data_IF_812337628998
#
_entry.id   IF_812337628998
#
_cell.length_a   1.000
_cell.length_b   1.000
_cell.length_c   1.000
_cell.angle_alpha   90.00
_cell.angle_beta   90.00
_cell.angle_gamma   90.00
#
_symmetry.space_group_name_H-M   'P 1'
#
loop_
_entity.id
_entity.type
_entity.pdbx_description
1 polymer ?
#
# COMPACT_ATOMS: atom_id res chain seq x y z
N UNK A 1 30.82 -18.95 11.54
CA UNK A 1 29.25 -18.07 11.97
C UNK A 1 27.99 -17.87 10.67
N UNK A 2 26.99 -18.36 10.61
CA UNK A 2 26.67 -19.60 9.44
C UNK A 2 25.85 -17.95 8.76
N UNK A 3 26.24 -17.52 7.70
CA UNK A 3 25.36 -16.50 6.34
C UNK A 3 24.34 -16.64 6.21
N UNK A 4 23.35 -17.16 6.15
CA UNK A 4 21.79 -17.24 6.40
C UNK A 4 21.15 -15.92 6.16
N UNK A 5 21.82 -15.14 5.57
CA UNK A 5 20.82 -13.47 5.59
C UNK A 5 20.62 -13.18 4.28
N UNK A 6 20.38 -13.91 2.94
CA UNK A 6 20.70 -13.56 1.78
C UNK A 6 19.77 -14.75 1.31
N UNK A 7 19.37 -15.73 1.71
CA UNK A 7 18.10 -16.26 0.71
C UNK A 7 16.53 -15.83 -0.05
N UNK A 8 16.92 -15.72 -1.20
CA UNK A 8 15.42 -14.74 -1.47
C UNK A 8 14.17 -15.79 -1.04
N UNK A 9 13.48 -15.82 0.23
CA UNK A 9 12.43 -16.24 0.30
C UNK A 9 11.29 -15.92 -0.45
N UNK A 10 10.65 -16.71 -1.32
CA UNK A 10 9.60 -16.87 -2.17
C UNK A 10 8.86 -16.35 -1.02
N UNK A 11 7.81 -15.57 -2.54
CA UNK A 11 6.31 -14.75 -1.41
C UNK A 11 6.08 -15.63 -0.41
N UNK A 12 6.48 -15.12 0.64
CA UNK A 12 5.19 -16.02 1.98
C UNK A 12 3.92 -15.69 1.50
N UNK A 13 2.83 -16.83 1.27
CA UNK A 13 1.52 -16.93 0.89
C UNK A 13 0.89 -16.56 2.17
N UNK A 14 -0.02 -15.16 1.62
CA UNK A 14 -0.48 -14.83 3.01
C UNK A 14 -2.05 -15.76 2.86
N UNK A 15 -2.23 -16.87 1.58
CA UNK A 15 -3.23 -17.69 1.53
C UNK A 15 -2.73 -18.47 2.38
N UNK A 16 -3.68 -19.21 3.86
CA UNK A 16 -4.15 -19.53 4.91
C UNK A 16 -4.22 -21.05 4.08
N UNK A 17 -3.84 -21.96 3.73
CA UNK A 17 -4.47 -23.24 2.82
C UNK A 17 -5.23 -23.49 3.35
N UNK A 18 -6.67 -23.10 2.60
CA UNK A 18 -8.32 -23.56 2.13
C UNK A 18 -8.92 -22.55 2.75
N UNK A 19 -8.51 -21.39 2.94
CA UNK A 19 -9.15 -20.06 3.20
C UNK A 19 -9.11 -18.76 1.73
N UNK A 20 -10.67 -18.82 1.41
CA UNK A 20 -10.76 -18.22 0.32
C UNK A 20 -10.28 -17.02 0.13
N UNK A 21 -9.83 -16.29 -1.35
CA UNK A 21 -9.58 -15.29 -1.05
C UNK A 21 -10.57 -13.86 -0.94
N UNK A 22 -11.84 -14.28 -1.05
CA UNK A 22 -13.21 -13.68 -0.76
C UNK A 22 -13.39 -13.62 0.91
N UNK A 23 -12.84 -14.90 1.76
CA UNK A 23 -12.43 -15.01 2.70
C UNK A 23 -11.86 -13.74 3.67
N UNK A 24 -10.13 -13.84 3.06
CA UNK A 24 -9.54 -13.05 3.50
C UNK A 24 -9.66 -11.78 3.49
N UNK A 25 -9.94 -11.32 2.16
CA UNK A 25 -10.50 -9.91 1.30
C UNK A 25 -11.71 -9.55 2.43
N UNK A 26 -12.48 -10.26 3.16
CA UNK A 26 -13.47 -9.89 3.98
C UNK A 26 -12.87 -9.63 5.34
N UNK A 27 -11.90 -10.26 6.18
CA UNK A 27 -10.93 -10.41 7.13
C UNK A 27 -10.22 -8.89 7.27
N UNK A 28 -10.12 -8.60 5.83
CA UNK A 28 -9.63 -7.48 6.21
C UNK A 28 -10.55 -5.86 5.76
N UNK A 29 -11.60 -6.55 5.32
CA UNK A 29 -12.72 -5.59 5.07
C UNK A 29 -13.31 -4.87 7.09
N UNK A 30 -13.91 -6.55 8.03
CA UNK A 30 -14.02 -6.17 8.80
C UNK A 30 -13.06 -6.00 9.66
N UNK A 31 -11.27 -6.22 9.97
CA UNK A 31 -10.91 -5.36 10.69
C UNK A 31 -10.84 -3.89 10.65
N UNK A 32 -10.84 -3.43 9.17
CA UNK A 32 -11.04 -1.80 9.00
C UNK A 32 -12.01 -1.44 9.77
N UNK A 33 -12.80 -1.88 9.34
CA UNK A 33 -14.41 -1.47 10.01
C UNK A 33 -14.62 -1.34 11.66
N UNK A 34 -13.94 -2.73 12.63
CA UNK A 34 -14.24 -2.36 13.61
C UNK A 34 -13.49 -1.26 14.34
N UNK A 35 -11.82 -1.31 13.81
CA UNK A 35 -10.90 -0.72 13.89
C UNK A 35 -11.77 1.25 13.88
N UNK A 36 -11.98 1.25 13.01
CA UNK A 36 -12.77 2.72 12.84
C UNK A 36 -14.10 3.22 13.45
N UNK A 37 -14.65 2.20 13.54
CA UNK A 37 -15.84 2.29 14.80
C UNK A 37 -15.75 2.78 16.14
N UNK A 38 -14.76 1.72 16.33
CA UNK A 38 -14.08 1.53 17.64
C UNK A 38 -13.10 3.20 18.11
N UNK A 39 -12.61 3.55 17.30
CA UNK A 39 -11.96 4.68 16.99
C UNK A 39 -13.03 6.29 16.85
N UNK A 40 -14.45 5.64 16.60
CA UNK A 40 -14.97 7.09 16.06
C UNK A 40 -14.34 8.00 15.39
N UNK A 41 -13.61 7.66 14.54
CA UNK A 41 -12.21 8.50 13.39
C UNK A 41 -11.97 7.72 12.77
N UNK A 42 -11.81 7.56 11.53
CA UNK A 42 -11.19 7.28 10.24
C UNK A 42 -11.62 7.35 9.05
N UNK A 43 -11.21 6.36 7.98
CA UNK A 43 -11.29 6.23 6.26
C UNK A 43 -11.57 4.83 6.26
N UNK A 44 -13.06 4.00 6.15
CA UNK A 44 -12.76 2.80 6.00
C UNK A 44 -13.28 2.31 4.56
N UNK A 45 -13.60 3.62 3.48
CA UNK A 45 -13.46 3.55 1.75
C UNK A 45 -12.46 2.79 1.06
N UNK A 46 -11.20 3.67 1.30
CA UNK A 46 -10.27 2.24 0.44
C UNK A 46 -9.85 0.94 0.94
N UNK A 47 -9.77 0.52 2.69
CA UNK A 47 -10.12 -0.44 2.95
C UNK A 47 -10.57 -1.30 2.44
N UNK A 48 -12.26 -0.78 2.06
CA UNK A 48 -13.64 -1.67 1.73
C UNK A 48 -13.11 -1.76 -0.10
N UNK A 49 -12.89 -0.70 -0.52
CA UNK A 49 -12.77 -1.11 -1.92
C UNK A 49 -11.15 -1.99 -2.62
N UNK A 50 -10.36 -1.35 -2.13
CA UNK A 50 -8.94 -2.74 -2.22
C UNK A 50 -8.96 -3.78 -1.69
N UNK A 51 -9.74 -4.10 -0.71
CA UNK A 51 -9.22 -5.25 -0.14
C UNK A 51 -8.99 -6.74 -0.81
N UNK A 52 -9.80 -6.95 -1.93
CA UNK A 52 -9.70 -8.03 -3.19
C UNK A 52 -8.26 -7.89 -3.56
N UNK A 53 -7.68 -6.24 -4.45
CA UNK A 53 -6.43 -6.12 -4.73
C UNK A 53 -5.51 -6.52 -3.93
N UNK A 54 -5.71 -6.06 -2.52
CA UNK A 54 -4.39 -6.59 -1.72
C UNK A 54 -4.55 -7.68 -1.57
N UNK A 55 -5.23 -8.50 -1.15
CA UNK A 55 -5.21 -10.26 -0.68
C UNK A 55 -4.66 -10.56 -2.82
N UNK A 56 -4.96 -10.03 -3.61
CA UNK A 56 -4.36 -10.48 -4.72
C UNK A 56 -2.56 -10.28 -4.87
N UNK A 57 -2.30 -8.81 -4.75
CA UNK A 57 -1.08 -8.29 -4.42
C UNK A 57 -0.17 -9.00 -3.19
N UNK A 58 -0.64 -9.24 -2.51
CA UNK A 58 0.06 -9.75 -1.27
C UNK A 58 0.33 -11.38 -1.01
N UNK A 59 -0.44 -11.65 -1.48
CA UNK A 59 -0.93 -13.19 -1.70
C UNK A 59 0.05 -14.04 -2.83
N UNK A 60 0.35 -12.94 -3.72
CA UNK A 60 0.60 -13.58 -5.30
C UNK A 60 1.77 -13.24 -5.42
N UNK A 61 2.21 -11.83 -5.32
CA UNK A 61 2.97 -11.07 -6.47
C UNK A 61 4.18 -10.36 -5.40
N UNK A 62 3.40 -9.91 -4.47
CA UNK A 62 4.88 -8.88 -3.40
C UNK A 62 5.64 -10.11 -2.79
N UNK A 63 6.74 -9.75 -2.59
CA UNK A 63 8.14 -10.31 -2.50
C UNK A 63 8.25 -9.43 -1.05
N UNK A 64 8.30 -9.95 0.27
CA UNK A 64 8.13 -9.17 1.02
C UNK A 64 8.28 -10.53 2.40
N UNK A 65 8.98 -10.22 3.53
CA UNK A 65 9.06 -11.04 4.81
C UNK A 65 9.40 -10.19 5.91
N UNK A 66 7.68 -10.96 6.88
CA UNK A 66 7.62 -10.30 7.92
C UNK A 66 8.45 -10.43 8.98
N UNK A 67 9.58 -11.59 9.11
CA UNK A 67 10.61 -11.55 10.24
C UNK A 67 11.92 -11.05 10.05
N UNK A 68 11.88 -10.43 8.62
CA UNK A 68 13.17 -8.93 8.53
C UNK A 68 12.11 -8.22 7.82
N UNK A 69 11.44 -6.73 8.06
CA UNK A 69 10.76 -6.40 6.88
C UNK A 69 12.11 -5.19 6.78
N UNK A 70 13.24 -5.35 6.74
CA UNK A 70 14.59 -4.76 6.51
C UNK A 70 15.37 -5.00 5.25
N UNK A 71 14.25 -6.39 4.83
CA UNK A 71 15.39 -6.96 3.83
C UNK A 71 15.53 -6.29 2.61
N UNK A 72 16.61 -6.07 2.62
CA UNK A 72 17.17 -4.61 1.34
C UNK A 72 16.62 -4.75 -0.01
N UNK A 73 16.72 -6.25 -0.39
CA UNK A 73 15.75 -6.51 -1.69
C UNK A 73 14.25 -6.98 -1.79
N UNK A 74 13.92 -6.51 -0.75
CA UNK A 74 12.24 -7.09 -0.56
C UNK A 74 11.28 -5.93 -1.80
N UNK A 75 9.99 -5.98 -2.40
CA UNK A 75 9.51 -5.55 -2.96
C UNK A 75 9.10 -4.18 -1.83
N UNK A 76 8.90 -3.02 -2.25
CA UNK A 76 8.08 -1.76 -1.86
C UNK A 76 6.52 -1.72 -2.57
N UNK A 77 5.91 -1.86 -0.66
CA UNK A 77 4.64 -1.20 -1.36
C UNK A 77 4.11 0.19 -0.40
N UNK A 78 3.19 0.91 -1.17
CA UNK A 78 3.10 2.61 -1.04
C UNK A 78 1.61 2.17 -0.63
N UNK A 79 1.16 3.02 0.32
CA UNK A 79 -0.43 3.15 0.39
C UNK A 79 -0.20 4.51 -0.19
N UNK A 80 -0.23 5.66 -0.96
CA UNK A 80 -0.53 6.67 -1.04
C UNK A 80 -1.96 7.30 -0.47
N UNK A 81 -2.67 6.58 -0.80
CA UNK A 81 -4.12 7.07 0.04
C UNK A 81 -3.81 6.77 1.56
N UNK A 82 -3.09 7.55 1.84
CA UNK A 82 -2.74 6.96 3.55
C UNK A 82 -3.71 7.12 4.44
N UNK A 83 -4.96 7.84 4.41
CA UNK A 83 -6.08 8.37 5.07
C UNK A 83 -7.06 6.70 5.28
N UNK A 84 -6.93 5.97 4.36
CA UNK A 84 -6.91 4.86 4.51
C UNK A 84 -6.43 3.52 4.84
N UNK A 85 -5.46 4.38 6.19
CA UNK A 85 -4.15 3.41 7.22
C UNK A 85 -4.55 1.71 7.51
N UNK A 86 -5.98 1.88 7.79
CA UNK A 86 -6.58 0.61 8.20
C UNK A 86 -6.14 -0.71 7.15
N UNK A 87 -5.98 -0.59 5.94
CA UNK A 87 -5.87 -0.98 4.89
C UNK A 87 -4.38 -1.89 5.05
N UNK A 88 -3.84 -1.40 5.19
CA UNK A 88 -1.90 -1.54 5.34
C UNK A 88 -2.06 -2.31 7.02
N UNK A 89 -2.19 -1.96 7.78
CA UNK A 89 -2.44 -2.64 8.69
C UNK A 89 -2.91 -3.45 8.93
N UNK A 90 -4.55 -3.98 8.68
CA UNK A 90 -4.57 -4.79 8.07
C UNK A 90 -3.78 -6.13 7.73
N UNK A 91 -3.15 -5.64 6.93
CA UNK A 91 -2.42 -6.61 5.87
C UNK A 91 -1.39 -6.99 6.66
N UNK A 92 -0.37 -5.73 7.41
CA UNK A 92 0.62 -6.03 7.93
C UNK A 92 0.29 -7.08 9.14
N UNK A 93 -0.53 -7.05 10.14
CA UNK A 93 -0.97 -7.88 10.87
C UNK A 93 -1.46 -9.44 10.59
N UNK A 94 -2.47 -9.51 9.30
CA UNK A 94 -2.55 -10.71 8.48
C UNK A 94 -1.43 -11.69 8.20
N UNK A 95 -0.42 -10.90 7.53
CA UNK A 95 0.72 -11.50 7.16
C UNK A 95 2.15 -11.66 7.75
N UNK A 96 1.87 -11.91 8.84
CA UNK A 96 2.99 -11.97 10.62
C UNK A 96 3.70 -10.58 10.57
N UNK A 97 3.35 -9.65 10.40
CA UNK A 97 4.89 -8.29 10.98
C UNK A 97 4.39 -8.34 12.54
N UNK A 98 5.12 -7.78 13.06
CA UNK A 98 4.87 -7.56 14.24
C UNK A 98 4.06 -6.29 14.51
N UNK A 99 2.72 -6.83 14.51
CA UNK A 99 1.78 -5.40 14.39
C UNK A 99 0.33 -6.15 15.16
N UNK A 100 0.55 -6.91 16.49
CA UNK A 100 -0.21 -7.99 17.14
C UNK A 100 -1.83 -6.94 17.26
N UNK A 101 -2.94 -7.58 17.07
CA UNK A 101 -4.50 -7.29 17.25
C UNK A 101 -4.69 -6.24 18.14
N UNK A 102 -3.81 -6.24 19.21
CA UNK A 102 -4.30 -5.21 20.27
C UNK A 102 -4.13 -3.66 19.74
N UNK A 103 -2.79 -3.71 18.60
CA UNK A 103 -2.59 -2.37 18.31
C UNK A 103 -3.85 -1.99 17.28
N UNK A 104 -4.40 -2.92 16.46
CA UNK A 104 -5.22 -2.64 15.74
C UNK A 104 -6.75 -2.12 16.33
N UNK A 105 -6.94 -2.41 17.51
CA UNK A 105 -7.70 -2.41 18.28
C UNK A 105 -7.88 -0.78 19.27
N UNK A 106 -6.23 -0.49 19.13
CA UNK A 106 -5.80 0.83 19.71
C UNK A 106 -5.96 2.14 18.29
N UNK A 107 -6.75 1.51 17.40
CA UNK A 107 -6.35 2.42 16.42
C UNK A 107 -6.75 3.63 16.60
N UNK A 108 -5.50 4.95 15.90
CA UNK A 108 -5.79 6.33 16.22
C UNK A 108 -5.65 6.85 17.60
N UNK A 109 -5.17 5.60 18.51
CA UNK A 109 -4.96 6.24 20.19
C UNK A 109 -3.58 6.81 20.04
N UNK A 110 -3.45 7.62 20.91
CA UNK A 110 -1.99 8.44 21.45
C UNK A 110 -0.84 6.87 22.02
N UNK A 111 -0.11 7.24 20.82
CA UNK A 111 0.93 6.08 21.44
C UNK A 111 1.00 5.08 20.91
N UNK A 112 -0.06 4.42 20.03
CA UNK A 112 -0.34 3.32 19.28
C UNK A 112 0.28 3.20 17.82
N UNK A 113 0.81 2.00 17.73
CA UNK A 113 1.51 1.71 16.05
C UNK A 113 0.77 1.88 15.13
N UNK A 114 -0.40 2.40 15.22
CA UNK A 114 -1.69 2.00 14.52
C UNK A 114 -2.32 3.71 13.92
N UNK A 115 -1.53 4.73 13.98
CA UNK A 115 -1.64 6.05 13.67
C UNK A 115 -2.89 6.29 12.62
N UNK A 116 -3.21 7.22 12.41
CA UNK A 116 -4.31 7.94 11.47
C UNK A 116 -3.86 7.69 10.11
N UNK A 117 -2.60 8.02 9.66
CA UNK A 117 -1.87 7.44 8.79
C UNK A 117 -0.42 6.97 8.87
N UNK A 118 -0.62 5.69 7.84
CA UNK A 118 0.95 5.50 7.78
C UNK A 118 2.42 5.76 7.82
N UNK A 119 3.00 5.91 9.01
CA UNK A 119 4.43 6.35 9.68
C UNK A 119 5.19 5.68 9.17
N UNK A 120 6.54 6.03 8.25
CA UNK A 120 7.99 5.04 8.61
C UNK A 120 8.99 5.24 9.70
N UNK A 121 9.09 4.21 9.92
CA UNK A 121 10.04 3.91 11.26
C UNK A 121 9.22 3.81 12.62
N UNK A 122 7.87 3.91 12.53
CA UNK A 122 6.48 3.87 13.53
C UNK A 122 6.06 2.12 13.77
N UNK A 123 5.88 2.21 12.37
CA UNK A 123 5.19 0.83 12.29
C UNK A 123 6.27 -0.03 11.42
N UNK A 124 6.29 -1.36 11.81
CA UNK A 124 7.62 -2.79 10.91
C UNK A 124 6.52 -2.59 9.91
N UNK A 125 7.39 -2.50 8.54
CA UNK A 125 7.21 -2.54 7.61
C UNK A 125 5.82 -1.41 6.39
N UNK A 126 5.59 -0.38 7.09
CA UNK A 126 5.42 1.07 6.61
C UNK A 126 6.63 1.63 5.76
N UNK A 127 6.46 1.74 4.51
CA UNK A 127 8.04 2.27 3.69
C UNK A 127 7.82 3.41 3.69
N UNK A 128 7.20 4.41 3.50
CA UNK A 128 7.19 5.87 3.80
C UNK A 128 5.59 6.12 4.67
N UNK A 129 5.93 7.52 5.10
CA UNK A 129 4.29 8.12 5.63
C UNK A 129 4.08 8.54 4.46
N UNK A 130 3.18 8.64 4.68
CA UNK A 130 1.69 8.83 4.06
C UNK A 130 0.52 9.63 4.19
N UNK A 131 0.13 10.53 3.65
CA UNK A 131 -1.36 11.39 3.83
C UNK A 131 -1.70 12.45 3.32
N UNK A 132 -0.85 13.29 3.31
CA UNK A 132 -1.22 14.20 2.00
C UNK A 132 -1.03 13.69 0.88
N UNK A 133 -1.92 13.98 0.18
CA UNK A 133 -2.32 13.37 -1.10
C UNK A 133 -1.54 13.56 -2.14
N UNK A 134 -1.08 12.31 -3.36
CA UNK A 134 0.01 12.35 -4.09
C UNK A 134 1.34 12.16 -4.12
N UNK A 135 1.94 12.53 -2.57
CA UNK A 135 2.74 12.36 -2.43
C UNK A 135 3.34 11.28 -2.17
N UNK A 136 2.89 9.70 -1.52
CA UNK A 136 2.77 8.26 -1.35
C UNK A 136 3.52 8.03 -3.39
N UNK A 137 2.40 8.41 -4.06
CA UNK A 137 2.79 7.88 -5.26
C UNK A 137 4.29 8.67 -6.21
N UNK A 138 4.95 9.62 -5.50
CA UNK A 138 5.66 10.61 -6.03
C UNK A 138 6.90 9.66 -5.05
N UNK A 139 6.67 8.99 -4.01
CA UNK A 139 7.40 8.70 -3.18
C UNK A 139 7.83 7.01 -3.86
N UNK A 140 7.06 6.73 -4.54
CA UNK A 140 6.92 4.78 -4.98
C UNK A 140 7.62 5.59 -6.64
N UNK A 141 7.59 6.49 -7.06
CA UNK A 141 8.29 6.85 -8.38
C UNK A 141 10.33 6.62 -7.84
N UNK A 142 9.94 7.50 -6.68
CA UNK A 142 11.69 7.90 -6.12
C UNK A 142 12.21 7.02 -5.73
N UNK A 143 11.37 5.71 -5.33
CA UNK A 143 12.10 4.24 -5.04
C UNK A 143 11.50 3.45 -5.84
N UNK A 144 11.18 3.25 -7.22
CA UNK A 144 11.66 2.84 -8.47
C UNK A 144 12.55 3.42 -9.54
N UNK A 145 12.61 4.63 -9.08
CA UNK A 145 13.73 5.47 -9.54
C UNK A 145 15.75 4.58 -8.88
N UNK A 146 15.38 4.65 -7.58
CA UNK A 146 16.45 4.01 -6.90
C UNK A 146 16.87 2.79 -6.77
N UNK A 147 15.69 1.63 -6.95
CA UNK A 147 16.00 0.75 -7.87
C UNK A 147 16.64 0.38 -8.95
N UNK A 148 16.31 1.08 -10.06
CA UNK A 148 16.71 1.08 -11.39
C UNK A 148 18.69 1.90 -11.15
N UNK A 149 18.44 2.56 -10.63
CA UNK A 149 19.88 3.57 -10.38
C UNK A 149 20.79 1.79 -9.56
N UNK A 150 20.77 1.32 -8.44
CA UNK A 150 21.24 0.84 -7.56
C UNK A 150 21.16 -1.06 -8.54
N UNK A 151 20.35 -1.16 -9.66
CA UNK A 151 20.56 -2.24 -10.38
C UNK A 151 21.89 -2.02 -11.15
N UNK A 152 21.59 -1.07 -11.85
CA UNK A 152 22.42 -0.53 -12.69
C UNK A 152 23.97 -0.62 -12.06
N UNK A 153 24.07 -0.33 -11.45
CA UNK A 153 25.38 0.00 -10.23
C UNK A 153 26.11 -1.34 -9.77
N UNK A 154 25.13 -2.47 -8.92
CA UNK A 154 25.81 -3.25 -8.29
C UNK A 154 25.29 -4.75 -9.28
N UNK A 155 24.40 -4.82 -10.11
CA UNK A 155 24.08 -5.87 -10.80
C UNK A 155 25.02 -6.48 -11.89
N UNK A 156 25.51 -7.93 -11.74
CA UNK A 156 26.60 -8.04 -12.75
C UNK A 156 25.95 -9.93 -13.20
N UNK A 157 26.31 -9.86 -14.43
CA UNK A 157 25.99 -11.45 -15.02
C UNK A 157 25.88 -12.41 -14.39
N UNK A 158 24.15 -12.83 -14.00
CA UNK A 158 24.33 -13.62 -13.29
C UNK A 158 24.02 -13.84 -12.61
N UNK A 159 23.91 -12.26 -11.63
CA UNK A 159 23.97 -12.30 -10.30
C UNK A 159 23.17 -10.37 -10.22
N UNK A 160 21.76 -11.15 -9.67
CA UNK A 160 20.83 -10.01 -9.85
C UNK A 160 20.55 -9.11 -8.83
N UNK A 161 21.55 -8.78 -7.74
CA UNK A 161 21.08 -8.35 -5.94
C UNK A 161 20.11 -7.37 -6.18
N UNK A 162 20.14 -6.57 -6.65
CA UNK A 162 18.87 -5.77 -6.74
C UNK A 162 17.51 -5.80 -8.27
N UNK A 163 16.44 -6.11 -7.28
CA UNK A 163 15.71 -6.93 -7.96
C UNK A 163 14.68 -6.51 -7.40
N UNK A 164 14.00 -5.69 -6.81
CA UNK A 164 12.45 -5.52 -6.24
C UNK A 164 11.89 -4.50 -6.93
N UNK A 165 10.22 -5.04 -7.01
CA UNK A 165 9.39 -4.09 -7.73
C UNK A 165 8.70 -3.04 -6.24
N UNK A 166 8.13 -1.59 -7.72
CA UNK A 166 7.30 -0.96 -6.50
C UNK A 166 6.10 -0.96 -6.69
N UNK A 167 5.14 -1.21 -5.97
CA UNK A 167 3.65 -0.98 -5.68
C UNK A 167 3.26 -0.13 -4.89
N UNK A 168 2.13 0.32 -5.70
CA UNK A 168 1.65 1.76 -4.79
C UNK A 168 0.09 1.71 -5.09
N UNK A 169 -0.48 1.85 -4.37
CA UNK A 169 -2.38 1.85 -4.26
C UNK A 169 -2.72 3.22 -3.93
N UNK A 170 -3.56 3.85 -5.03
CA UNK A 170 -3.79 5.20 -5.36
C UNK A 170 -5.33 5.15 -5.66
N UNK A 171 -6.11 6.60 -4.82
CA UNK A 171 -7.15 6.58 -5.58
C UNK A 171 -7.46 7.94 -6.33
N UNK A 172 -8.69 8.27 -6.60
CA UNK A 172 -8.80 9.74 -7.43
C UNK A 172 -7.75 10.99 -6.80
N UNK A 173 -7.85 11.40 -5.65
CA UNK A 173 -7.92 12.36 -5.03
C UNK A 173 -6.64 12.42 -5.03
N UNK A 174 -5.65 10.92 -5.16
CA UNK A 174 -3.95 11.16 -5.42
C UNK A 174 -3.82 11.47 -6.53
N UNK A 175 -4.28 11.55 -7.61
CA UNK A 175 -4.28 11.79 -9.00
C UNK A 175 -4.76 13.26 -9.77
N UNK A 176 -5.35 14.09 -8.19
CA UNK A 176 -5.95 15.38 -8.52
C UNK A 176 -4.77 16.51 -8.08
N UNK A 177 -3.93 15.62 -7.84
CA UNK A 177 -2.37 16.45 -7.16
C UNK A 177 -2.09 17.02 -8.50
N UNK A 178 -1.23 17.90 -8.48
CA UNK A 178 -0.25 18.35 -9.39
C UNK A 178 1.08 17.40 -9.44
N UNK A 179 1.53 17.26 -8.03
CA UNK A 179 2.68 16.55 -8.29
C UNK A 179 2.86 14.99 -8.71
N UNK A 180 1.27 14.67 -8.76
CA UNK A 180 1.00 12.97 -9.14
C UNK A 180 1.41 13.09 -10.60
N UNK A 181 0.79 14.32 -11.69
CA UNK A 181 1.26 14.18 -12.52
C UNK A 181 2.43 14.51 -13.17
N UNK A 182 3.36 15.56 -12.68
CA UNK A 182 4.68 14.99 -12.85
C UNK A 182 5.54 14.09 -12.38
N UNK A 183 5.39 13.30 -11.47
CA UNK A 183 5.64 11.92 -11.35
C UNK A 183 5.85 10.92 -12.24
N UNK A 184 4.62 10.92 -12.13
CA UNK A 184 4.00 10.03 -13.65
C UNK A 184 4.42 10.15 -14.73
N UNK A 185 4.66 11.88 -14.97
CA UNK A 185 5.66 11.87 -16.65
C UNK A 185 6.94 11.39 -16.52
N UNK A 186 7.16 11.87 -15.60
CA UNK A 186 9.28 11.62 -14.79
C UNK A 186 9.10 9.68 -15.08
N UNK A 187 8.32 9.32 -14.23
CA UNK A 187 8.19 7.26 -14.29
C UNK A 187 8.15 7.07 -15.80
N UNK A 188 7.34 7.52 -16.96
CA UNK A 188 7.26 7.28 -17.80
C UNK A 188 8.56 7.37 -18.35
N UNK A 189 9.32 8.87 -18.96
CA UNK A 189 10.75 9.16 -19.10
C UNK A 189 11.89 8.92 -19.23
N UNK A 190 11.45 8.13 -17.68
CA UNK A 190 12.85 7.14 -17.61
C UNK A 190 12.51 6.02 -17.49
N UNK A 191 11.67 5.13 -18.16
CA UNK A 191 10.91 3.85 -18.02
C UNK A 191 11.00 3.18 -16.36
N UNK A 192 10.36 3.45 -15.51
CA UNK A 192 10.67 2.81 -14.83
C UNK A 192 9.31 1.48 -14.22
N UNK A 193 9.69 0.30 -15.24
CA UNK A 193 9.06 -0.83 -16.07
C UNK A 193 8.91 -1.55 -14.38
N UNK A 194 9.30 -1.34 -13.16
CA UNK A 194 9.34 -2.39 -11.63
C UNK A 194 8.42 -1.55 -10.83
N UNK A 195 7.68 -0.34 -11.29
CA UNK A 195 6.63 0.21 -10.56
C UNK A 195 5.40 -0.02 -11.29
N UNK A 196 4.56 -0.44 -10.41
CA UNK A 196 3.41 -0.87 -10.55
C UNK A 196 2.29 0.04 -9.63
N UNK A 197 1.59 0.78 -10.23
CA UNK A 197 0.58 1.45 -9.74
C UNK A 197 -1.48 0.80 -9.63
N UNK A 198 -1.43 0.68 -8.72
CA UNK A 198 -2.85 -0.01 -8.92
C UNK A 198 -3.75 1.02 -8.28
N UNK A 199 -4.93 1.52 -9.18
CA UNK A 199 -5.96 2.57 -9.37
C UNK A 199 -7.28 1.97 -8.56
N UNK A 200 -7.56 2.89 -7.77
CA UNK A 200 -9.00 2.84 -6.91
C UNK A 200 -9.94 3.25 -7.66
N UNK A 201 -10.62 3.48 -8.41
CA UNK A 201 -11.94 4.56 -9.27
C UNK A 201 -13.00 4.63 -8.29
N UNK A 202 -12.78 4.98 -7.15
CA UNK A 202 -13.86 5.66 -6.32
C UNK A 202 -14.56 6.80 -6.84
N UNK A 203 -16.11 6.71 -7.41
CA UNK A 203 -16.66 7.91 -7.40
C UNK A 203 -17.05 8.86 -6.31
N UNK A 204 -16.58 8.23 -5.31
CA UNK A 204 -17.18 8.91 -3.68
C UNK A 204 -16.12 10.37 -3.94
N UNK A 205 -15.32 10.43 -4.44
CA UNK A 205 -14.54 11.77 -4.57
C UNK A 205 -14.13 12.44 -5.85
N UNK A 206 -14.49 11.92 -6.88
CA UNK A 206 -14.54 12.50 -7.68
C UNK A 206 -15.25 14.03 -8.51
N UNK A 207 -15.01 14.47 -8.93
CA UNK A 207 -15.24 15.90 -9.61
C UNK A 207 -16.74 15.33 -10.36
N UNK A 208 -17.67 15.88 -10.44
CA UNK A 208 -18.89 15.33 -11.56
C UNK A 208 -18.48 15.24 -12.67
N UNK A 209 -18.23 14.25 -13.43
CA UNK A 209 -18.39 14.32 -14.86
C UNK A 209 -19.92 14.41 -15.14
N UNK A 210 -20.37 14.82 -16.71
CA UNK A 210 -21.32 14.79 -17.59
C UNK A 210 -21.72 13.72 -17.97
N UNK A 211 -20.17 12.73 -17.94
CA UNK A 211 -20.59 11.23 -18.53
C UNK A 211 -20.84 10.40 -17.19
N UNK A 212 -20.97 10.94 -15.65
CA UNK A 212 -21.44 10.36 -14.62
C UNK A 212 -23.10 10.03 -14.22
N UNK A 213 -23.44 8.75 -14.89
CA UNK A 213 -25.20 8.96 -14.63
C UNK A 213 -25.67 8.78 -13.51
N UNK A 214 -24.60 8.50 -12.20
CA UNK A 214 -24.82 8.16 -11.17
C UNK A 214 -24.97 9.71 -10.15
N UNK A 215 -24.90 10.80 -11.05
CA UNK A 215 -24.42 12.07 -10.05
C UNK A 215 -25.36 12.21 -9.56
N UNK A 216 -26.08 12.16 -8.35
CA UNK A 216 -26.99 13.11 -7.64
C UNK A 216 -27.29 14.22 -8.02
N UNK A 217 -28.29 14.74 -8.69
CA UNK A 217 -28.35 16.05 -8.97
C UNK A 217 -28.97 16.61 -7.64
N UNK A 218 -27.87 17.52 -7.35
CA UNK A 218 -27.61 18.46 -6.39
C UNK A 218 -28.97 19.15 -6.17
N UNK A 219 -30.15 19.33 -5.60
CA UNK A 219 -31.33 20.70 -5.54
C UNK A 219 -30.62 21.88 -5.98
N UNK A 220 -31.12 22.38 -7.14
CA UNK A 220 -30.84 23.63 -7.38
C UNK A 220 -31.72 24.24 -6.31
N UNK A 221 -31.37 24.85 -5.36
CA UNK A 221 -31.94 25.21 -4.36
C UNK A 221 -30.94 26.60 -3.94
N UNK A 222 -31.32 27.43 -4.56
CA UNK A 222 -31.21 28.48 -4.13
C UNK A 222 -30.31 29.47 -3.13
#
# INVERSE_FOLDING_TARGET
MSDDANTPTSPVPVATPGVSPQTQANAIRALAMDAVQAANSGHPGAPMGMADMAVALWGRHLRHNPTNPAWANRDRFVLSNGHGSMLIYALLHLTGYKLPIGELKNFRQLGSKTAGHPEVGHTPGVETTTGPLGQGLTNAVGMALAEKLLASEFNRDGHAIVDHNTYVFLGDGCLMEGISHEAIALAGAWKLNKLVALYDDCLLYTSPSPRDKRQSRMPSSA
#
